data_IF_454717377278
#
_entry.id   IF_454717377278
#
_cell.length_a   1.000
_cell.length_b   1.000
_cell.length_c   1.000
_cell.angle_alpha   90.00
_cell.angle_beta   90.00
_cell.angle_gamma   90.00
#
_symmetry.space_group_name_H-M   'P 1'
#
loop_
_entity.id
_entity.type
_entity.pdbx_description
1 polymer ?
#
# COMPACT_ATOMS: atom_id res chain seq x y z
N UNK A 1 5.10 15.08 -9.96
CA UNK A 1 4.32 16.20 -9.05
C UNK A 1 4.27 15.59 -7.40
N UNK A 2 5.50 16.18 -6.79
CA UNK A 2 5.38 15.88 -5.48
C UNK A 2 4.66 16.88 -4.65
N UNK A 3 3.00 16.52 -4.50
CA UNK A 3 2.00 17.47 -4.03
C UNK A 3 2.10 17.39 -2.48
N UNK A 4 2.95 18.16 -1.57
CA UNK A 4 3.06 18.07 -0.02
C UNK A 4 2.37 18.04 0.52
N UNK A 5 0.78 18.05 0.46
CA UNK A 5 -0.17 17.87 0.84
C UNK A 5 -0.12 17.18 2.71
N UNK A 6 0.19 17.32 3.81
CA UNK A 6 0.29 16.24 4.56
C UNK A 6 -1.36 15.45 4.58
N UNK A 7 -1.72 14.28 4.79
CA UNK A 7 -2.55 13.44 5.20
C UNK A 7 -3.05 14.31 6.57
N UNK A 8 -4.73 14.81 6.68
CA UNK A 8 -4.96 15.46 7.73
C UNK A 8 -6.32 14.93 7.93
N UNK A 9 -6.36 13.96 9.28
CA UNK A 9 -7.66 13.59 9.44
C UNK A 9 -8.72 14.48 10.11
N UNK A 10 -9.95 13.92 9.03
CA UNK A 10 -11.36 14.56 8.82
C UNK A 10 -12.49 13.73 9.51
N UNK A 11 -12.79 13.85 10.78
CA UNK A 11 -14.11 13.00 11.15
C UNK A 11 -15.27 13.24 10.88
N UNK A 12 -16.08 12.04 10.44
CA UNK A 12 -17.22 12.17 9.72
C UNK A 12 -16.77 11.60 8.23
N UNK A 13 -16.02 12.11 7.41
CA UNK A 13 -15.58 11.59 6.14
C UNK A 13 -16.22 10.06 5.96
N UNK A 14 -16.68 10.06 5.12
CA UNK A 14 -17.35 8.63 4.56
C UNK A 14 -16.75 7.86 3.53
N UNK A 15 -15.28 8.71 3.22
CA UNK A 15 -14.42 7.81 2.04
C UNK A 15 -13.33 7.24 2.83
N UNK A 16 -12.93 6.05 2.74
CA UNK A 16 -12.06 5.76 3.55
C UNK A 16 -10.32 5.61 2.99
N UNK A 17 -9.90 6.00 3.90
CA UNK A 17 -8.24 6.06 3.20
C UNK A 17 -7.64 4.60 3.01
N UNK A 18 -6.72 4.76 2.24
CA UNK A 18 -5.78 3.72 2.08
C UNK A 18 -4.40 4.55 2.00
N UNK A 19 -3.74 4.21 2.73
CA UNK A 19 -2.15 4.91 2.48
C UNK A 19 -1.26 3.87 1.83
N UNK A 20 -0.97 4.24 0.74
CA UNK A 20 -0.20 3.52 -0.30
C UNK A 20 1.53 3.49 0.14
N UNK A 21 2.32 2.57 0.52
CA UNK A 21 3.67 2.57 0.23
C UNK A 21 4.14 2.21 -0.89
N UNK A 22 4.90 2.57 -1.74
CA UNK A 22 5.26 1.89 -2.71
C UNK A 22 6.47 2.47 -3.52
N UNK A 23 7.41 2.26 -4.86
CA UNK A 23 8.46 2.41 -5.18
C UNK A 23 8.86 3.93 -6.43
N UNK A 24 6.91 4.15 -6.52
CA UNK A 24 7.07 5.34 -7.58
C UNK A 24 5.77 5.61 -7.98
N UNK A 25 5.09 6.72 -8.94
CA UNK A 25 4.12 6.85 -9.62
C UNK A 25 3.33 6.29 -10.53
N UNK A 26 4.67 5.59 -11.28
CA UNK A 26 4.14 4.55 -11.87
C UNK A 26 3.14 3.58 -11.58
N UNK A 27 3.98 2.61 -10.99
CA UNK A 27 3.14 1.67 -10.00
C UNK A 27 1.71 2.08 -9.39
N UNK A 28 2.05 3.03 -8.68
CA UNK A 28 1.04 3.25 -8.19
C UNK A 28 -0.46 3.79 -9.57
N UNK A 29 -0.32 4.86 -10.22
CA UNK A 29 -1.37 4.85 -11.18
C UNK A 29 -1.47 3.49 -11.71
N UNK A 30 -0.90 2.76 -12.20
CA UNK A 30 -0.86 1.59 -12.85
C UNK A 30 -2.11 0.63 -12.15
N UNK A 31 -1.91 0.55 -10.67
CA UNK A 31 -2.35 -0.11 -9.95
C UNK A 31 -3.88 0.29 -9.81
N UNK A 32 -3.76 1.90 -9.61
CA UNK A 32 -5.60 2.07 -9.51
C UNK A 32 -6.06 2.33 -10.96
N UNK A 33 -5.26 2.62 -11.89
CA UNK A 33 -5.94 2.05 -13.06
C UNK A 33 -6.73 0.43 -13.25
N UNK A 34 -6.16 -0.46 -12.84
CA UNK A 34 -6.52 -2.03 -12.94
C UNK A 34 -7.23 -1.89 -11.58
N UNK A 35 -7.53 -1.59 -10.74
CA UNK A 35 -8.46 -1.26 -9.83
C UNK A 35 -10.24 -0.45 -10.43
N UNK A 36 -9.77 0.41 -10.69
CA UNK A 36 -10.89 1.24 -11.78
C UNK A 36 -11.60 0.51 -12.63
N UNK A 37 -10.95 -0.50 -13.89
CA UNK A 37 -11.60 -1.12 -14.21
C UNK A 37 -12.02 -3.08 -13.80
N UNK A 38 -11.70 -2.81 -12.45
CA UNK A 38 -12.37 -3.73 -11.60
C UNK A 38 -13.92 -4.14 -11.98
N UNK A 39 -14.66 -5.01 -11.79
CA UNK A 39 -15.98 -5.61 -11.67
C UNK A 39 -16.53 -4.89 -9.93
N UNK A 40 -17.63 -3.83 -10.55
CA UNK A 40 -18.62 -2.96 -9.68
C UNK A 40 -17.11 -1.71 -8.99
N UNK A 41 -16.32 -1.38 -9.51
CA UNK A 41 -15.07 -0.60 -8.70
C UNK A 41 -15.96 0.91 -10.14
N UNK A 42 -15.50 2.23 -9.62
CA UNK A 42 -15.72 3.15 -10.20
C UNK A 42 -14.95 4.44 -10.23
N UNK A 43 -14.47 5.10 -10.62
CA UNK A 43 -13.65 6.35 -10.47
C UNK A 43 -14.48 7.55 -9.98
N UNK A 44 -14.41 8.03 -8.94
CA UNK A 44 -14.74 9.12 -7.99
C UNK A 44 -14.09 11.02 -8.05
N UNK A 45 -14.60 11.42 -8.46
CA UNK A 45 -14.14 12.65 -8.34
C UNK A 45 -13.43 13.00 -6.57
N UNK A 46 -11.98 13.37 -6.83
CA UNK A 46 -11.30 14.18 -5.73
C UNK A 46 -10.49 15.05 -6.06
N UNK A 47 -10.51 15.95 -4.95
CA UNK A 47 -9.38 17.07 -5.71
C UNK A 47 -8.13 16.82 -5.13
N UNK A 48 -7.64 16.05 -4.25
CA UNK A 48 -6.22 15.57 -3.87
C UNK A 48 -5.68 14.57 -4.33
N UNK A 49 -6.64 13.54 -4.04
CA UNK A 49 -5.36 12.05 -4.25
C UNK A 49 -6.71 11.13 -5.08
N UNK A 50 -6.14 9.93 -6.17
CA UNK A 50 -7.12 8.95 -6.69
C UNK A 50 -8.28 8.38 -5.86
N UNK A 51 -9.12 8.45 -6.41
CA UNK A 51 -10.91 7.78 -5.41
C UNK A 51 -11.12 7.04 -6.31
N UNK A 52 -11.96 6.04 -5.90
CA UNK A 52 -12.27 4.56 -6.27
C UNK A 52 -13.97 4.48 -5.30
N UNK A 53 -14.63 4.24 -5.92
CA UNK A 53 -15.95 3.95 -5.13
C UNK A 53 -16.05 2.41 -5.65
N UNK A 54 -16.12 1.61 -4.74
CA UNK A 54 -16.45 -0.25 -4.64
C UNK A 54 -17.60 -0.28 -3.49
N UNK A 55 -18.09 -1.88 -4.40
CA UNK A 55 -19.48 -2.36 -3.66
C UNK A 55 -19.68 -0.84 -2.64
N UNK A 56 -20.51 0.04 -3.06
CA UNK A 56 -21.32 1.04 -2.22
C UNK A 56 -20.12 1.61 -1.22
N UNK A 57 -18.61 1.45 -1.58
CA UNK A 57 -17.93 2.36 -0.65
C UNK A 57 -16.78 3.18 -0.96
N UNK A 58 -16.39 4.86 -0.79
CA UNK A 58 -15.14 5.42 -1.02
C UNK A 58 -13.82 4.96 -0.68
N UNK A 59 -12.97 4.92 -1.64
CA UNK A 59 -11.46 4.64 -0.80
C UNK A 59 -10.98 5.66 -1.51
N UNK A 60 -10.36 6.60 -1.13
CA UNK A 60 -9.30 7.15 -1.26
C UNK A 60 -7.89 7.11 -1.09
N UNK A 61 -6.64 6.86 -1.93
CA UNK A 61 -5.83 6.77 -2.15
C UNK A 61 -4.46 7.58 -1.79
N UNK A 62 -3.93 7.60 -0.90
CA UNK A 62 -2.64 8.60 -0.50
C UNK A 62 -1.53 7.88 -0.73
N UNK A 63 -0.61 8.37 -1.29
CA UNK A 63 0.66 7.60 -1.87
C UNK A 63 1.54 8.24 -0.98
N UNK A 64 2.48 7.38 -0.49
CA UNK A 64 3.59 7.95 -0.20
C UNK A 64 5.05 6.72 -0.51
N UNK A 65 6.20 7.27 -0.50
CA UNK A 65 7.07 6.61 -1.42
C UNK A 65 7.75 5.79 -0.70
N UNK A 66 8.32 6.26 0.86
CA UNK A 66 9.27 5.53 1.26
C UNK A 66 8.38 5.69 2.81
N UNK A 67 9.59 4.98 3.44
CA UNK A 67 9.00 4.20 4.55
C UNK A 67 8.62 5.50 6.00
N UNK A 68 9.49 6.65 6.02
CA UNK A 68 9.56 7.85 6.69
C UNK A 68 8.41 8.39 6.55
N UNK A 69 7.79 8.92 4.79
CA UNK A 69 6.71 9.34 4.91
C UNK A 69 5.07 8.62 5.20
N UNK A 70 5.44 7.03 5.04
CA UNK A 70 4.06 6.41 5.89
C UNK A 70 4.27 6.63 7.05
N UNK A 71 5.48 6.60 8.13
CA UNK A 71 5.54 6.95 9.23
C UNK A 71 4.68 7.76 9.81
N UNK A 72 5.29 8.92 8.98
CA UNK A 72 5.12 10.38 9.24
C UNK A 72 3.32 10.26 8.93
N UNK A 73 2.62 9.97 8.06
CA UNK A 73 1.22 10.00 7.67
C UNK A 73 0.55 9.18 8.69
N UNK A 74 1.00 8.20 9.12
CA UNK A 74 0.28 7.28 10.31
C UNK A 74 -0.11 7.74 11.60
N UNK A 75 1.47 8.95 11.99
CA UNK A 75 1.10 9.64 12.98
C UNK A 75 0.02 10.72 12.91
N UNK A 76 -0.10 11.24 12.02
CA UNK A 76 -0.51 12.54 11.77
C UNK A 76 -2.26 12.54 11.11
N UNK A 77 -2.63 10.88 11.15
CA UNK A 77 -4.11 10.90 10.36
C UNK A 77 -4.32 9.17 10.52
N UNK A 78 -5.36 9.20 10.94
CA UNK A 78 -5.86 7.54 10.73
C UNK A 78 -6.26 7.25 9.63
N UNK A 79 -5.83 6.30 8.81
CA UNK A 79 -6.24 5.48 7.69
C UNK A 79 -6.56 4.32 7.85
N UNK A 80 -7.35 3.88 6.75
CA UNK A 80 -8.14 2.34 6.71
C UNK A 80 -7.06 1.13 6.63
N UNK A 81 -6.37 1.62 5.79
CA UNK A 81 -6.08 0.34 5.17
C UNK A 81 -4.37 0.79 5.13
N UNK A 82 -3.02 -0.05 4.97
CA UNK A 82 -1.96 -0.13 4.93
C UNK A 82 -1.81 -0.96 3.21
N UNK A 83 -1.61 -0.42 2.30
CA UNK A 83 -1.12 -0.95 1.34
C UNK A 83 0.25 -0.71 0.78
N UNK A 84 1.00 -1.76 1.12
CA UNK A 84 2.18 -1.67 0.88
C UNK A 84 3.01 -2.63 -0.56
N UNK A 85 3.11 -2.07 -1.62
CA UNK A 85 3.95 -2.26 -3.07
C UNK A 85 5.25 -2.54 -3.28
N UNK A 86 5.35 -3.86 -3.09
CA UNK A 86 6.66 -4.38 -3.55
C UNK A 86 6.67 -4.89 -4.73
N UNK A 87 5.65 -4.87 -5.64
CA UNK A 87 5.91 -5.12 -6.63
C UNK A 87 6.94 -4.94 -7.91
N UNK A 88 7.80 -5.43 -8.46
CA UNK A 88 8.64 -4.93 -9.82
C UNK A 88 9.29 -3.94 -9.36
N UNK A 89 9.67 -3.90 -8.17
CA UNK A 89 10.94 -2.90 -7.42
C UNK A 89 12.44 -3.50 -7.71
N UNK A 90 13.07 -2.72 -8.67
CA UNK A 90 14.30 -3.10 -9.22
C UNK A 90 15.25 -3.19 -7.90
N UNK A 91 15.00 -2.72 -6.54
CA UNK A 91 16.28 -2.78 -5.71
C UNK A 91 15.38 -3.18 -4.59
N UNK A 92 14.62 -4.69 -5.07
CA UNK A 92 13.61 -5.45 -4.31
C UNK A 92 14.28 -5.53 -2.63
N UNK A 93 15.77 -6.14 -2.37
CA UNK A 93 15.98 -6.28 -1.02
C UNK A 93 15.81 -5.18 -0.32
N UNK A 94 16.36 -4.12 -0.59
CA UNK A 94 16.14 -3.13 0.19
C UNK A 94 15.02 -2.79 0.35
N UNK A 95 13.78 -2.99 -0.60
CA UNK A 95 12.80 -2.19 -0.28
C UNK A 95 12.11 -3.39 0.44
N UNK A 96 12.21 -4.47 0.44
CA UNK A 96 11.85 -5.50 1.06
C UNK A 96 12.31 -4.85 2.94
N UNK A 97 13.59 -4.84 2.86
CA UNK A 97 14.17 -4.62 4.28
C UNK A 97 14.03 -3.23 5.13
N UNK A 98 13.27 -2.02 3.92
CA UNK A 98 12.88 -1.11 4.54
C UNK A 98 11.47 -1.54 4.87
N UNK A 99 10.54 -2.29 4.12
CA UNK A 99 9.45 -2.11 4.52
C UNK A 99 8.91 -3.59 6.20
N UNK A 100 10.30 -4.40 6.32
CA UNK A 100 10.48 -5.26 7.78
C UNK A 100 10.63 -3.97 8.62
N UNK A 101 11.61 -2.91 8.29
CA UNK A 101 11.87 -2.32 9.50
C UNK A 101 10.49 -1.40 9.52
N UNK A 102 9.33 -0.72 8.62
CA UNK A 102 7.90 0.20 8.88
C UNK A 102 7.47 -1.18 9.86
N UNK A 103 7.58 -2.41 9.56
CA UNK A 103 6.34 -3.52 9.96
C UNK A 103 6.90 -3.50 11.33
N UNK A 104 8.24 -3.95 11.80
CA UNK A 104 8.79 -3.60 13.21
C UNK A 104 8.08 -2.48 14.15
N UNK A 105 8.28 -1.49 13.75
CA UNK A 105 7.97 -0.15 14.51
C UNK A 105 6.63 0.21 14.28
N UNK A 106 5.74 -0.60 13.23
CA UNK A 106 4.24 -0.51 13.97
C UNK A 106 3.96 -1.81 15.26
N UNK A 107 5.01 -2.25 14.99
CA UNK A 107 4.63 -3.41 16.22
C UNK A 107 5.26 -3.26 17.66
N UNK A 108 6.11 -2.08 18.04
CA UNK A 108 6.68 -1.86 19.16
C UNK A 108 6.30 -0.82 19.91
N UNK A 109 5.26 0.09 19.67
CA UNK A 109 4.87 1.13 20.42
C UNK A 109 4.01 0.38 21.52
N UNK A 110 4.59 1.16 22.79
CA UNK A 110 3.88 1.30 24.12
C UNK A 110 2.38 2.18 24.05
N UNK A 111 2.27 2.63 22.74
CA UNK A 111 1.30 3.97 22.95
C UNK A 111 -0.06 3.63 22.49
N UNK A 112 -0.78 4.01 23.44
CA UNK A 112 -2.00 3.50 23.37
C UNK A 112 -3.18 3.28 22.32
N UNK A 113 -2.52 4.58 21.71
CA UNK A 113 -3.90 4.72 20.62
C UNK A 113 -3.32 4.84 19.20
N UNK A 114 -2.04 3.92 18.48
CA UNK A 114 -1.48 3.84 17.41
C UNK A 114 -1.37 1.77 17.29
N UNK A 115 -2.21 0.98 17.79
CA UNK A 115 -2.13 -0.06 17.03
C UNK A 115 -2.75 -0.21 15.69
N UNK A 116 -1.82 -0.17 14.57
CA UNK A 116 -2.40 -0.38 13.21
C UNK A 116 -1.84 -1.82 13.43
N UNK A 117 -3.66 -2.31 13.57
CA UNK A 117 -3.33 -3.98 13.51
C UNK A 117 -3.07 -4.52 12.18
N UNK A 118 -2.16 -5.47 11.99
CA UNK A 118 -1.68 -6.13 11.09
C UNK A 118 -3.08 -6.55 9.86
N UNK A 119 -4.02 -6.97 10.19
CA UNK A 119 -4.81 -7.28 9.91
C UNK A 119 -5.73 -6.31 8.73
N UNK A 120 -5.41 -5.29 9.05
CA UNK A 120 -5.07 -3.79 7.63
C UNK A 120 -4.01 -3.69 6.93
N UNK A 121 -3.06 -4.47 7.28
CA UNK A 121 -1.92 -4.59 5.84
C UNK A 121 -2.31 -5.18 4.84
N UNK A 122 -2.26 -4.86 3.85
CA UNK A 122 -2.31 -5.37 2.47
C UNK A 122 -0.66 -5.22 2.02
N UNK A 123 0.17 -6.63 1.51
CA UNK A 123 1.49 -6.33 0.92
C UNK A 123 1.48 -7.15 -0.53
N UNK A 124 1.48 -6.03 -1.63
CA UNK A 124 1.97 -6.52 -3.24
C UNK A 124 2.99 -7.43 -3.79
N UNK A 125 3.20 -8.20 -3.79
CA UNK A 125 4.18 -8.92 -4.12
C UNK A 125 4.19 -9.50 -5.51
N UNK A 126 5.64 -8.73 -6.03
CA UNK A 126 5.91 -9.37 -7.54
C UNK A 126 7.23 -9.93 -7.86
N UNK A 127 7.97 -10.79 -8.52
CA UNK A 127 9.26 -10.83 -9.03
C UNK A 127 9.41 -12.13 -10.02
N UNK A 128 10.54 -12.25 -10.41
CA UNK A 128 11.01 -13.55 -11.62
C UNK A 128 11.66 -14.43 -10.51
N UNK A 129 12.01 -14.28 -9.50
CA UNK A 129 12.32 -14.90 -8.40
C UNK A 129 11.44 -15.26 -7.49
N UNK A 130 10.67 -16.60 -8.09
CA UNK A 130 9.87 -17.44 -6.87
C UNK A 130 10.04 -17.85 -5.36
N UNK A 131 11.02 -18.38 -5.75
CA UNK A 131 11.79 -19.05 -4.18
C UNK A 131 12.16 -17.58 -3.11
N UNK A 132 12.45 -17.25 -3.64
CA UNK A 132 12.80 -15.36 -2.99
C UNK A 132 11.43 -15.02 -2.23
N UNK A 133 10.60 -14.79 -3.60
CA UNK A 133 9.38 -14.28 -3.05
C UNK A 133 8.11 -15.29 -2.29
N UNK A 134 8.39 -16.52 -2.20
CA UNK A 134 8.03 -17.55 -1.52
C UNK A 134 8.46 -17.53 0.07
N UNK A 135 10.30 -17.16 0.46
CA UNK A 135 10.56 -16.75 1.64
C UNK A 135 10.05 -15.36 2.29
N UNK A 136 9.53 -14.34 1.49
CA UNK A 136 9.42 -13.13 1.91
C UNK A 136 7.80 -13.49 2.14
N UNK A 137 7.27 -14.16 1.43
CA UNK A 137 5.78 -14.60 2.13
C UNK A 137 5.56 -15.00 3.34
N UNK A 138 6.22 -16.18 3.77
CA UNK A 138 6.54 -16.62 5.02
C UNK A 138 7.13 -15.61 6.08
N UNK A 139 7.69 -14.90 6.06
CA UNK A 139 8.37 -13.91 6.48
C UNK A 139 7.38 -13.10 7.39
N UNK A 140 6.81 -12.39 6.32
CA UNK A 140 5.78 -11.68 6.36
C UNK A 140 4.25 -12.21 7.22
N UNK A 141 4.01 -13.39 6.80
CA UNK A 141 3.16 -14.38 7.43
C UNK A 141 3.48 -14.46 9.15
N UNK A 142 5.06 -14.48 9.16
CA UNK A 142 5.56 -14.95 10.60
C UNK A 142 5.43 -13.23 11.40
N UNK A 143 5.64 -12.39 11.41
CA UNK A 143 5.27 -10.80 11.72
C UNK A 143 4.15 -10.94 11.83
N UNK A 144 2.84 -11.53 11.09
CA UNK A 144 1.30 -11.22 11.50
C UNK A 144 0.46 -10.47 10.69
N UNK A 145 1.30 -10.17 9.41
CA UNK A 145 0.54 -9.76 8.17
C UNK A 145 -0.38 -10.69 7.16
N UNK A 146 -1.39 -10.69 7.56
CA UNK A 146 -2.65 -11.43 6.94
C UNK A 146 -2.81 -11.63 5.62
N UNK A 147 -2.30 -10.41 4.84
CA UNK A 147 -3.18 -10.24 3.29
C UNK A 147 -1.74 -9.94 2.55
N UNK A 148 -1.13 -11.22 2.06
CA UNK A 148 -0.28 -10.90 0.69
C UNK A 148 -0.97 -11.34 -0.61
N UNK A 149 -0.62 -10.61 -1.23
CA UNK A 149 -1.14 -10.84 -3.08
C UNK A 149 0.16 -10.79 -3.76
N UNK A 150 -0.15 -11.92 -4.47
CA UNK A 150 1.57 -12.31 -5.44
C UNK A 150 0.52 -12.20 -6.77
N UNK A 151 1.12 -11.04 -7.39
CA UNK A 151 1.31 -10.56 -8.45
C UNK A 151 2.28 -11.94 -9.36
N UNK A 152 1.61 -12.43 -10.89
CA UNK A 152 2.43 -13.26 -12.00
C UNK A 152 2.66 -12.56 -12.50
N UNK A 153 4.61 -13.08 -12.65
CA UNK A 153 5.59 -12.37 -13.34
C UNK A 153 5.81 -12.84 -14.41
N UNK A 154 5.70 -12.14 -15.37
CA UNK A 154 5.62 -12.40 -17.14
C UNK A 154 6.99 -11.57 -17.61
N UNK A 155 8.10 -12.16 -17.95
CA UNK A 155 9.01 -11.26 -18.51
C UNK A 155 8.89 -10.11 -19.63
N UNK A 156 7.44 -10.78 -21.00
CA UNK A 156 7.40 -9.75 -21.86
C UNK A 156 6.33 -9.01 -21.44
N UNK A 157 6.37 -8.63 -20.62
CA UNK A 157 5.38 -7.16 -19.66
C UNK A 157 5.99 -6.44 -19.01
N UNK A 158 6.31 -5.13 -19.29
CA UNK A 158 6.90 -4.17 -18.45
C UNK A 158 6.12 -4.33 -17.40
N UNK A 159 6.48 -3.57 -16.05
CA UNK A 159 6.21 -3.52 -14.65
C UNK A 159 5.20 -2.75 -14.50
N UNK A 160 4.16 -2.02 -15.79
CA UNK A 160 3.34 -1.09 -15.54
C UNK A 160 2.25 -1.78 -16.41
N UNK A 161 1.85 -2.57 -17.44
CA UNK A 161 1.03 -3.22 -18.31
C UNK A 161 0.44 -4.19 -17.85
N UNK A 162 -0.56 -4.40 -17.59
CA UNK A 162 -1.99 -5.59 -17.26
C UNK A 162 -2.38 -6.13 -18.58
#
# INVERSE_FOLDING_TARGET
>A
MTRDDPCQYEPGNLRKRVLYVGSGLRCFESLVDDMAVGPRTERVRSETYPALRTRGRELEFVPVWNTLGATDALRSAYVNLLLVDLRWSEDFENRAAEIRQLLKELDHDEDIELRYGFHRIVVLVSGPDTHRIDDLIIELGAVGVRYVLRQDFHEDRPAWSS
#
